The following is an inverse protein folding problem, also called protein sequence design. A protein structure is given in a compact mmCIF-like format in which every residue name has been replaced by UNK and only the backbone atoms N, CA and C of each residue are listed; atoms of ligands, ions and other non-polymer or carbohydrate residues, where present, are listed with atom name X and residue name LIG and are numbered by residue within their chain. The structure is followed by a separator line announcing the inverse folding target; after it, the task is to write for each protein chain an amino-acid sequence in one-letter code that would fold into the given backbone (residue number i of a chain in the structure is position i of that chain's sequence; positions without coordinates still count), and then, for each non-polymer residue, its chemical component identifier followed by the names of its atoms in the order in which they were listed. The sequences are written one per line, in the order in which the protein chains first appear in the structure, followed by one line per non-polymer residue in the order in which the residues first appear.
data_IF_327506271976
#
_entry.id   IF_327506271976
#
_cell.length_a   1.000
_cell.length_b   1.000
_cell.length_c   1.000
_cell.angle_alpha   90.00
_cell.angle_beta   90.00
_cell.angle_gamma   90.00
#
_symmetry.space_group_name_H-M   'P 1'
#
loop_
_entity.id
_entity.type
_entity.pdbx_description
1 polymer ?
#
# COMPACT_ATOMS: atom_id res chain seq x y z
N UNK A 1 -3.69 -26.95 10.40
CA UNK A 1 -3.83 -25.35 10.24
C UNK A 1 -4.24 -24.43 11.25
N UNK A 2 -5.42 -24.95 11.71
CA UNK A 2 -6.50 -24.00 12.61
C UNK A 2 -5.58 -23.68 14.04
N UNK A 3 -5.26 -25.54 14.73
CA UNK A 3 -4.49 -25.07 16.01
C UNK A 3 -2.72 -24.26 15.43
N UNK A 4 -2.27 -24.60 14.60
CA UNK A 4 -1.15 -23.68 14.17
C UNK A 4 -0.74 -22.49 14.14
N UNK A 5 -2.50 -21.86 13.54
CA UNK A 5 -3.03 -20.64 13.55
C UNK A 5 -2.93 -19.90 15.01
N UNK A 6 -3.99 -20.68 15.65
CA UNK A 6 -4.50 -20.44 17.19
C UNK A 6 -2.51 -20.13 18.05
N UNK A 7 -2.01 -21.07 17.93
CA UNK A 7 -0.88 -21.13 18.54
C UNK A 7 0.45 -20.30 18.03
N UNK A 8 0.24 -19.77 17.19
CA UNK A 8 0.73 -18.68 16.63
C UNK A 8 0.50 -17.30 17.12
N UNK A 9 -0.64 -17.07 17.31
CA UNK A 9 -1.56 -16.31 18.36
C UNK A 9 -1.13 -15.94 19.61
N UNK A 10 -1.08 -17.01 20.49
CA UNK A 10 -0.75 -17.45 21.82
C UNK A 10 0.56 -17.09 21.70
N UNK A 11 1.53 -18.06 21.13
CA UNK A 11 2.64 -17.63 21.34
C UNK A 11 2.99 -16.14 20.56
N UNK A 12 2.93 -15.26 20.54
CA UNK A 12 3.20 -14.41 19.60
C UNK A 12 4.33 -14.42 18.92
N UNK A 13 4.30 -15.17 17.99
CA UNK A 13 5.40 -15.45 17.60
C UNK A 13 5.51 -16.16 15.93
N UNK A 14 5.84 -15.54 14.94
CA UNK A 14 5.69 -16.58 13.75
C UNK A 14 6.85 -17.56 13.73
N UNK A 15 6.39 -18.64 13.36
CA UNK A 15 7.78 -19.95 12.79
C UNK A 15 8.55 -19.10 11.83
N UNK A 16 9.87 -19.39 12.04
CA UNK A 16 10.70 -18.50 11.19
C UNK A 16 10.62 -20.05 9.55
N UNK A 17 10.31 -20.73 9.40
CA UNK A 17 9.81 -21.38 8.46
C UNK A 17 8.48 -20.98 7.82
N UNK A 18 7.35 -20.58 8.17
CA UNK A 18 6.10 -19.84 7.60
C UNK A 18 6.34 -18.10 7.27
N UNK A 19 7.96 -17.59 7.55
CA UNK A 19 8.20 -16.28 7.26
C UNK A 19 8.95 -16.22 6.21
N UNK A 20 9.58 -17.59 5.32
CA UNK A 20 10.38 -17.44 4.15
C UNK A 20 9.10 -17.34 3.07
N UNK A 21 9.94 -16.37 2.31
CA UNK A 21 9.31 -15.79 1.51
C UNK A 21 10.04 -16.21 0.02
N UNK A 22 9.32 -16.48 -1.07
CA UNK A 22 10.19 -16.51 -2.31
C UNK A 22 9.72 -15.14 -3.25
N UNK A 23 10.63 -14.32 -3.87
CA UNK A 23 10.77 -13.31 -4.67
C UNK A 23 11.25 -13.65 -6.04
N UNK A 24 9.84 -13.26 -6.72
CA UNK A 24 9.62 -13.90 -8.76
C UNK A 24 9.90 -11.95 -8.87
N UNK A 25 10.95 -11.81 -9.69
CA UNK A 25 11.17 -10.70 -10.19
C UNK A 25 10.34 -10.28 -12.05
N UNK A 26 9.57 -9.42 -11.71
CA UNK A 26 8.74 -9.19 -12.88
C UNK A 26 9.78 -8.21 -13.90
N UNK A 27 9.46 -8.17 -14.98
CA UNK A 27 10.18 -7.22 -16.08
C UNK A 27 9.45 -6.09 -16.27
N UNK A 28 9.74 -4.89 -15.82
CA UNK A 28 8.76 -3.97 -16.20
C UNK A 28 8.76 -3.35 -17.76
N UNK A 29 9.64 -3.56 -18.64
CA UNK A 29 10.23 -3.09 -19.83
C UNK A 29 10.71 -4.76 -20.56
N UNK A 30 10.45 -4.00 -21.77
CA UNK A 30 11.07 -5.41 -22.63
C UNK A 30 12.46 -5.43 -22.59
N UNK A 31 13.75 -6.26 -22.03
CA UNK A 31 15.09 -6.07 -22.17
C UNK A 31 15.25 -5.38 -20.85
N UNK A 32 15.08 -5.50 -19.55
CA UNK A 32 15.45 -5.15 -18.87
C UNK A 32 17.06 -5.62 -18.27
N UNK A 33 17.82 -4.68 -18.23
CA UNK A 33 19.26 -4.32 -18.59
C UNK A 33 19.99 -4.79 -16.64
N UNK A 34 19.00 -3.90 -15.71
CA UNK A 34 19.20 -3.50 -14.48
C UNK A 34 17.99 -3.88 -13.73
N UNK A 35 18.48 -4.24 -12.10
CA UNK A 35 17.19 -4.82 -10.97
C UNK A 35 16.31 -3.68 -10.85
N UNK A 36 16.87 -2.46 -10.72
CA UNK A 36 15.32 -1.32 -11.51
C UNK A 36 14.36 -1.73 -11.98
N UNK A 37 14.64 -2.39 -13.31
CA UNK A 37 13.47 -2.51 -14.47
C UNK A 37 12.69 -3.91 -13.85
N UNK A 38 12.80 -4.72 -12.82
CA UNK A 38 12.37 -5.05 -12.34
C UNK A 38 11.07 -4.59 -11.16
N UNK A 39 10.07 -5.59 -10.75
CA UNK A 39 9.15 -5.51 -9.86
C UNK A 39 9.51 -6.77 -8.97
N UNK A 40 9.74 -6.85 -7.50
CA UNK A 40 9.76 -7.80 -6.88
C UNK A 40 8.41 -8.04 -6.06
N UNK A 41 7.94 -9.26 -6.30
CA UNK A 41 6.69 -10.02 -5.90
C UNK A 41 6.89 -11.07 -5.25
N UNK A 42 6.31 -10.82 -3.75
CA UNK A 42 6.67 -11.87 -2.58
C UNK A 42 5.59 -12.79 -2.57
N UNK A 43 6.16 -14.19 -2.84
CA UNK A 43 5.27 -14.97 -3.00
C UNK A 43 5.72 -15.69 -1.32
N UNK A 44 4.32 -15.47 0.10
CA UNK A 44 4.47 -15.62 1.20
C UNK A 44 3.54 -16.77 1.10
N UNK A 45 3.90 -17.95 2.01
CA UNK A 45 3.68 -19.29 2.61
C UNK A 45 1.87 -18.83 2.91
N UNK A 46 0.91 -19.81 2.61
CA UNK A 46 -0.67 -19.86 2.93
C UNK A 46 -0.60 -19.15 4.42
N UNK A 47 -0.24 -20.11 5.08
CA UNK A 47 -0.12 -19.72 6.79
C UNK A 47 0.25 -18.79 6.81
N UNK A 48 1.14 -18.14 6.57
CA UNK A 48 1.24 -16.37 6.55
C UNK A 48 0.28 -15.17 6.58
N UNK A 49 -0.35 -15.52 5.02
CA UNK A 49 -1.65 -14.99 4.48
C UNK A 49 -2.93 -14.99 5.28
N UNK A 50 -2.86 -16.30 5.80
CA UNK A 50 -4.19 -16.05 6.71
C UNK A 50 -4.17 -15.64 8.39
N UNK A 51 -2.98 -15.97 8.79
CA UNK A 51 -2.89 -15.02 9.58
C UNK A 51 -2.44 -13.56 9.68
N UNK A 52 -2.16 -12.75 8.28
CA UNK A 52 -2.06 -11.67 8.31
C UNK A 52 -3.60 -11.07 7.82
N UNK A 53 -4.26 -11.84 7.13
CA UNK A 53 -5.43 -11.76 7.16
C UNK A 53 -6.35 -11.23 8.27
N UNK A 54 -6.07 -12.14 9.35
CA UNK A 54 -6.39 -12.03 10.39
C UNK A 54 -6.12 -11.37 11.03
N UNK A 55 -5.32 -10.55 11.24
CA UNK A 55 -4.86 -9.32 11.47
C UNK A 55 -5.31 -8.13 10.75
N UNK A 56 -5.36 -7.93 9.80
CA UNK A 56 -5.61 -7.06 8.45
C UNK A 56 -7.33 -6.79 9.04
N UNK A 57 -8.21 -7.80 9.19
CA UNK A 57 -9.07 -8.08 9.44
C UNK A 57 -9.95 -7.54 11.16
N UNK A 58 -9.17 -7.60 12.17
CA UNK A 58 -8.67 -6.93 13.50
C UNK A 58 -8.88 -5.47 12.95
N UNK A 59 -7.57 -4.74 12.57
CA UNK A 59 -7.61 -3.96 12.27
C UNK A 59 -8.18 -2.69 11.33
N UNK A 60 -9.14 -3.49 10.46
CA UNK A 60 -10.21 -3.07 9.76
C UNK A 60 -11.08 -2.07 10.30
N UNK A 61 -12.06 -2.08 11.23
CA UNK A 61 -12.31 -0.91 12.03
C UNK A 61 -12.14 -0.05 12.76
N UNK A 62 -11.03 -0.19 12.83
CA UNK A 62 -10.16 1.17 13.57
C UNK A 62 -9.30 1.76 12.33
N UNK A 63 -9.10 1.72 11.81
CA UNK A 63 -8.47 2.28 10.35
C UNK A 63 -8.89 4.01 10.15
N UNK A 64 -10.22 4.02 9.76
CA UNK A 64 -10.77 5.23 10.10
C UNK A 64 -10.77 6.31 11.24
N UNK A 65 -10.16 5.86 12.48
CA UNK A 65 -9.85 6.41 13.42
C UNK A 65 -8.48 6.84 13.54
N UNK A 66 -7.54 6.14 12.78
CA UNK A 66 -6.37 6.25 12.74
C UNK A 66 -5.52 6.81 11.55
N UNK A 67 -6.04 6.96 10.34
CA UNK A 67 -5.72 7.56 9.28
C UNK A 67 -6.45 8.59 8.84
N UNK A 68 -5.80 9.87 8.28
CA UNK A 68 -6.37 10.87 7.61
C UNK A 68 -7.29 10.71 6.69
N UNK A 69 -8.40 11.53 6.86
CA UNK A 69 -9.88 11.33 5.76
C UNK A 69 -9.22 11.71 5.10
N UNK A 70 -8.14 12.39 4.33
CA UNK A 70 -7.29 12.45 3.02
C UNK A 70 -6.85 11.09 2.03
N UNK A 71 -6.55 10.10 2.94
CA UNK A 71 -5.80 8.62 2.55
C UNK A 71 -7.23 8.28 2.38
N UNK A 72 -7.06 7.10 0.59
CA UNK A 72 -8.21 7.01 0.13
C UNK A 72 -7.60 5.22 -0.19
N UNK A 73 -6.51 4.96 -0.36
CA UNK A 73 -6.04 4.06 -0.90
C UNK A 73 -6.05 2.67 0.46
N UNK A 74 -6.46 1.64 0.61
CA UNK A 74 -6.40 0.12 1.55
C UNK A 74 -7.38 1.09 2.51
N UNK A 75 -8.31 1.51 2.36
CA UNK A 75 -9.29 2.16 3.82
C UNK A 75 -10.18 1.92 3.18
N UNK A 76 -10.90 0.71 4.00
CA UNK A 76 -12.34 0.56 3.72
C UNK A 76 -12.99 1.69 3.10
N UNK A 77 -14.42 1.43 2.17
CA UNK A 77 -15.18 2.47 2.19
C UNK A 77 -14.98 3.84 1.53
N UNK A 78 -13.81 3.86 1.20
CA UNK A 78 -13.01 5.08 0.93
C UNK A 78 -12.48 4.72 -0.71
N UNK A 79 -12.39 5.18 -1.97
CA UNK A 79 -12.78 5.38 -3.24
C UNK A 79 -11.59 6.10 -3.88
N UNK A 80 -10.39 5.69 -4.34
CA UNK A 80 -9.43 6.69 -5.11
C UNK A 80 -9.80 7.40 -5.88
N UNK A 81 -10.90 7.44 -6.72
CA UNK A 81 -11.56 8.07 -8.07
C UNK A 81 -11.64 9.39 -7.05
N UNK A 82 -12.42 9.99 -5.87
CA UNK A 82 -12.53 10.67 -5.27
C UNK A 82 -11.85 11.57 -5.12
N UNK A 83 -10.33 11.08 -4.73
CA UNK A 83 -9.23 12.07 -5.08
C UNK A 83 -9.41 12.84 -5.95
N UNK A 84 -9.19 11.84 -7.51
CA UNK A 84 -8.76 12.25 -8.67
C UNK A 84 -9.81 12.78 -8.90
N UNK A 85 -11.18 13.25 -9.19
CA UNK A 85 -11.92 14.21 -8.86
C UNK A 85 -11.49 15.33 -8.72
N UNK A 86 -11.11 15.48 -7.10
CA UNK A 86 -10.93 16.74 -6.02
C UNK A 86 -9.73 17.38 -7.07
N UNK A 87 -8.82 16.32 -7.30
CA UNK A 87 -7.49 16.87 -8.53
C UNK A 87 -7.76 17.69 -9.61
N UNK A 88 -8.57 17.01 -10.04
CA UNK A 88 -9.12 17.71 -11.44
C UNK A 88 -9.80 18.94 -11.40
N UNK A 89 -10.83 19.10 -10.10
CA UNK A 89 -11.31 20.26 -9.67
C UNK A 89 -10.48 21.59 -9.43
N UNK A 90 -9.75 20.93 -8.77
CA UNK A 90 -8.48 21.82 -8.49
C UNK A 90 -7.76 22.27 -10.01
N UNK A 91 -6.91 21.67 -10.51
CA UNK A 91 -6.31 22.00 -11.99
C UNK A 91 -7.45 22.69 -12.81
N UNK A 92 -8.52 22.45 -12.83
CA UNK A 92 -9.98 23.38 -13.35
C UNK A 92 -9.74 24.62 -12.81
N UNK A 93 -9.70 24.67 -11.79
CA UNK A 93 -10.15 26.03 -11.00
C UNK A 93 -8.43 26.64 -10.69
N UNK A 94 -7.45 26.35 -11.12
CA UNK A 94 -6.31 26.72 -11.07
C UNK A 94 -6.29 27.45 -13.10
N UNK A 95 -6.63 27.04 -13.63
CA UNK A 95 -6.53 26.63 -15.19
C UNK A 95 -7.67 28.15 -15.32
N UNK A 96 -8.11 28.32 -14.45
CA UNK A 96 -9.39 29.49 -14.63
C UNK A 96 -9.31 30.75 -14.38
N UNK A 97 -8.11 30.44 -13.32
CA UNK A 97 -8.04 31.76 -12.67
C UNK A 97 -7.37 32.71 -13.01
N UNK A 98 -8.17 34.06 -12.97
CA UNK A 98 -7.49 35.47 -13.77
C UNK A 98 -7.53 36.25 -12.30
N UNK A 99 -5.90 36.49 -12.40
CA UNK A 99 -5.27 37.46 -11.54
C UNK A 99 -4.02 37.05 -11.83
N UNK A 100 -2.82 38.47 -10.91
CA UNK A 100 -1.40 38.38 -10.62
C UNK A 100 -0.80 37.41 -9.64
N UNK A 101 -1.84 36.33 -9.35
CA UNK A 101 -1.06 35.52 -8.38
C UNK A 101 -1.16 34.47 -9.19
N UNK A 102 -0.20 33.55 -9.40
CA UNK A 102 0.04 32.26 -9.59
C UNK A 102 0.17 31.15 -8.67
N UNK A 103 -0.81 30.03 -9.17
CA UNK A 103 -0.84 28.79 -8.54
C UNK A 103 0.14 27.74 -8.73
N UNK A 104 0.90 27.00 -8.24
CA UNK A 104 1.31 25.71 -8.29
C UNK A 104 1.15 24.27 -7.67
N UNK A 105 1.24 23.42 -8.52
CA UNK A 105 0.61 22.00 -8.02
C UNK A 105 1.66 21.24 -7.84
N UNK A 106 2.14 20.37 -6.68
CA UNK A 106 3.21 19.53 -6.42
C UNK A 106 3.23 18.11 -6.30
N UNK A 107 3.08 17.44 -7.14
CA UNK A 107 3.15 15.89 -6.98
C UNK A 107 4.29 15.30 -6.34
N UNK A 108 3.95 14.58 -5.17
CA UNK A 108 5.41 13.97 -4.41
C UNK A 108 4.86 12.84 -4.39
N UNK A 109 5.73 11.66 -4.67
CA UNK A 109 5.83 10.07 -4.72
C UNK A 109 6.67 9.87 -4.47
N UNK A 110 7.13 8.59 -3.03
CA UNK A 110 7.51 8.28 -2.65
C UNK A 110 8.45 6.97 -2.87
N UNK A 111 9.34 7.17 -4.12
CA UNK A 111 9.88 6.07 -4.54
C UNK A 111 10.31 4.72 -3.21
N UNK A 112 9.90 3.73 -3.34
CA UNK A 112 9.98 2.46 -2.57
C UNK A 112 9.39 2.54 -0.93
N UNK A 113 8.32 3.25 -1.04
CA UNK A 113 8.30 3.92 0.52
C UNK A 113 8.36 2.63 1.60
N UNK A 114 7.49 1.71 1.21
CA UNK A 114 7.14 0.25 2.29
C UNK A 114 9.14 -0.04 2.33
N UNK A 115 9.67 0.00 1.54
CA UNK A 115 11.46 -0.46 2.34
C UNK A 115 11.72 0.54 2.85
N UNK A 116 11.49 1.59 3.03
CA UNK A 116 12.17 2.71 3.24
C UNK A 116 11.47 3.01 4.86
N UNK A 117 10.58 2.47 5.52
CA UNK A 117 10.07 2.60 6.84
C UNK A 117 10.60 1.98 7.83
N UNK A 118 11.31 2.41 8.58
CA UNK A 118 11.99 1.67 9.67
C UNK A 118 10.94 1.49 10.92
#
# INVERSE_FOLDING_TARGET
MREEVKKIFRDKRMPKYLNKTHIALIPKVQGPESFSNYRPISLCNSMYKIVTKIIVGRLRPHLNQVISPFQTAFVPDRKGIDNAIIVQELIHTINRAKGKEGYMVIKVDLEKAYDKLE
#
